data_IF_317504226935
#
_entry.id   IF_317504226935
#
_cell.length_a   1.000
_cell.length_b   1.000
_cell.length_c   1.000
_cell.angle_alpha   90.00
_cell.angle_beta   90.00
_cell.angle_gamma   90.00
#
_symmetry.space_group_name_H-M   'P 1'
#
loop_
_entity.id
_entity.type
_entity.pdbx_description
1 polymer ?
#
# COMPACT_ATOMS: atom_id res chain seq x y z
N UNK A 1 -38.60 32.78 -38.50
CA UNK A 1 -39.38 33.02 -39.26
C UNK A 1 -38.49 32.11 -40.41
N UNK A 2 -39.40 31.49 -41.06
CA UNK A 2 -39.19 30.47 -42.29
C UNK A 2 -38.44 28.99 -41.63
N UNK A 3 -39.39 27.87 -41.65
CA UNK A 3 -39.41 26.89 -43.46
C UNK A 3 -38.42 26.17 -43.76
N UNK A 4 -38.43 25.41 -43.68
CA UNK A 4 -38.82 24.35 -44.25
C UNK A 4 -38.13 23.94 -45.71
N UNK A 5 -37.97 22.40 -46.44
CA UNK A 5 -38.11 21.18 -46.22
C UNK A 5 -37.49 20.79 -47.75
N UNK A 6 -37.72 18.91 -47.69
CA UNK A 6 -37.40 18.15 -48.53
C UNK A 6 -36.59 18.45 -49.70
N UNK A 7 -35.84 17.56 -50.19
CA UNK A 7 -35.82 16.08 -50.81
C UNK A 7 -35.87 16.65 -52.66
N UNK A 8 -35.11 15.73 -53.36
CA UNK A 8 -35.59 14.42 -53.53
C UNK A 8 -35.19 13.53 -54.78
N UNK A 9 -34.74 11.90 -54.84
CA UNK A 9 -34.48 11.56 -56.16
C UNK A 9 -33.48 11.55 -56.52
N UNK A 10 -32.29 10.52 -57.19
CA UNK A 10 -33.38 8.65 -57.67
C UNK A 10 -32.60 8.14 -58.56
N UNK A 11 -32.60 6.96 -59.33
CA UNK A 11 -32.66 6.10 -60.58
C UNK A 11 -30.84 5.84 -59.70
N UNK A 12 -30.15 4.51 -60.21
CA UNK A 12 -30.66 3.28 -60.68
C UNK A 12 -29.50 2.77 -61.57
N UNK A 13 -29.81 1.44 -61.72
CA UNK A 13 -30.34 0.33 -61.25
C UNK A 13 -29.89 -1.13 -61.23
N UNK A 14 -30.44 -2.26 -60.29
CA UNK A 14 -30.98 -3.54 -60.47
C UNK A 14 -29.82 -4.38 -61.57
N UNK A 15 -29.66 -5.18 -61.19
CA UNK A 15 -30.31 -7.04 -61.85
C UNK A 15 -30.51 -8.12 -61.07
N UNK A 16 -31.42 -9.23 -61.30
CA UNK A 16 -32.70 -9.79 -60.79
C UNK A 16 -32.50 -10.94 -61.53
N UNK A 17 -32.07 -12.24 -60.73
CA UNK A 17 -32.05 -13.78 -61.10
C UNK A 17 -31.62 -14.63 -59.88
N UNK A 18 -32.73 -15.81 -59.31
CA UNK A 18 -34.19 -15.43 -59.53
C UNK A 18 -34.80 -16.34 -57.99
N UNK A 19 -35.38 -16.73 -58.11
CA UNK A 19 -36.93 -17.01 -57.06
C UNK A 19 -36.60 -18.96 -56.91
N UNK A 20 -36.97 -19.65 -56.52
CA UNK A 20 -38.07 -19.15 -54.85
C UNK A 20 -37.60 -19.83 -53.49
N UNK A 21 -38.70 -19.57 -52.90
CA UNK A 21 -38.65 -19.99 -50.97
C UNK A 21 -38.87 -21.45 -51.04
N UNK A 22 -38.26 -22.22 -49.87
CA UNK A 22 -38.75 -23.16 -49.56
C UNK A 22 -38.71 -23.21 -47.91
N UNK A 23 -39.84 -23.68 -47.10
CA UNK A 23 -40.12 -23.47 -45.77
C UNK A 23 -39.21 -24.00 -45.16
N UNK A 24 -38.98 -23.43 -43.63
CA UNK A 24 -37.70 -24.47 -42.80
C UNK A 24 -37.85 -25.23 -42.18
N UNK A 25 -36.98 -26.24 -42.36
CA UNK A 25 -37.51 -27.76 -41.97
C UNK A 25 -37.25 -27.57 -40.60
N UNK A 26 -38.74 -27.98 -39.66
CA UNK A 26 -37.99 -28.09 -38.14
C UNK A 26 -36.54 -28.94 -37.83
N UNK A 27 -36.32 -28.82 -37.27
CA UNK A 27 -34.62 -29.30 -36.61
C UNK A 27 -35.48 -30.02 -35.67
N UNK A 28 -34.83 -31.75 -36.28
CA UNK A 28 -35.30 -32.90 -35.31
C UNK A 28 -34.01 -32.46 -34.60
N UNK A 29 -33.81 -32.57 -33.39
CA UNK A 29 -32.97 -32.52 -31.90
C UNK A 29 -32.78 -34.15 -32.04
N UNK A 30 -31.82 -34.72 -32.67
CA UNK A 30 -31.16 -35.94 -32.34
C UNK A 30 -30.60 -36.25 -31.30
N UNK A 31 -31.19 -37.02 -30.22
CA UNK A 31 -30.86 -37.63 -29.05
C UNK A 31 -29.72 -37.60 -28.53
N UNK A 32 -28.53 -36.84 -27.38
CA UNK A 32 -27.48 -36.97 -27.40
C UNK A 32 -26.72 -38.66 -27.44
N UNK A 33 -26.51 -39.42 -28.78
CA UNK A 33 -25.56 -40.93 -28.19
C UNK A 33 -24.78 -40.84 -26.88
N UNK A 34 -25.06 -41.83 -25.57
CA UNK A 34 -24.44 -41.78 -24.69
C UNK A 34 -23.74 -42.73 -25.21
N UNK A 35 -22.61 -42.12 -25.90
CA UNK A 35 -21.25 -42.83 -25.97
C UNK A 35 -20.40 -43.27 -24.11
N UNK A 36 -20.86 -44.33 -24.24
CA UNK A 36 -20.18 -44.97 -22.73
C UNK A 36 -18.97 -44.35 -22.64
N UNK A 37 -18.60 -43.25 -21.56
CA UNK A 37 -16.97 -43.36 -21.18
C UNK A 37 -16.33 -44.85 -20.79
N UNK A 38 -16.01 -45.45 -21.67
CA UNK A 38 -15.22 -46.39 -21.32
C UNK A 38 -14.21 -45.60 -20.11
N UNK A 39 -14.00 -45.97 -18.89
CA UNK A 39 -13.33 -45.43 -18.22
C UNK A 39 -11.61 -46.37 -18.33
N UNK A 40 -10.78 -45.05 -19.27
CA UNK A 40 -9.66 -45.89 -19.24
C UNK A 40 -8.87 -45.90 -17.99
N UNK A 41 -9.01 -47.38 -17.43
CA UNK A 41 -8.19 -47.99 -16.72
C UNK A 41 -6.55 -48.07 -16.89
N UNK A 42 -5.61 -47.16 -16.29
CA UNK A 42 -4.44 -47.33 -16.20
C UNK A 42 -4.11 -48.38 -16.21
N UNK A 43 -4.19 -49.24 -16.90
CA UNK A 43 -3.29 -50.75 -16.50
C UNK A 43 -2.00 -50.86 -16.14
N UNK A 44 -1.43 -51.32 -15.10
CA UNK A 44 -0.16 -50.93 -14.51
C UNK A 44 0.69 -52.69 -15.92
N UNK A 45 0.79 -52.18 -16.84
CA UNK A 45 1.67 -53.15 -17.51
C UNK A 45 3.06 -53.78 -16.93
N UNK A 46 3.29 -53.83 -16.45
CA UNK A 46 4.81 -54.60 -15.39
C UNK A 46 5.54 -54.54 -16.41
N UNK A 47 6.39 -52.72 -16.28
CA UNK A 47 7.44 -51.92 -16.19
C UNK A 47 8.65 -52.52 -16.10
N UNK A 48 8.55 -52.94 -14.59
CA UNK A 48 9.63 -53.33 -13.66
C UNK A 48 9.47 -54.68 -13.07
N UNK A 49 9.79 -55.89 -14.31
CA UNK A 49 9.60 -57.08 -13.62
C UNK A 49 10.75 -57.68 -12.31
N UNK A 50 11.73 -56.74 -12.41
CA UNK A 50 12.53 -56.89 -11.16
C UNK A 50 11.85 -56.09 -9.36
N UNK A 51 11.48 -55.16 -9.96
CA UNK A 51 11.05 -54.18 -8.74
C UNK A 51 11.82 -53.16 -8.23
N UNK A 52 12.91 -53.15 -9.37
CA UNK A 52 14.08 -51.97 -9.00
C UNK A 52 13.35 -50.87 -8.46
N UNK A 53 12.38 -50.18 -9.25
CA UNK A 53 11.94 -49.02 -9.08
C UNK A 53 10.94 -48.89 -7.77
N UNK A 54 10.38 -50.06 -7.50
CA UNK A 54 10.09 -49.48 -6.28
C UNK A 54 8.09 -49.27 -6.21
N UNK A 55 7.36 -49.41 -5.74
CA UNK A 55 5.89 -49.33 -5.20
C UNK A 55 5.43 -48.12 -6.03
N UNK A 56 4.77 -47.26 -7.19
CA UNK A 56 4.41 -45.85 -7.34
C UNK A 56 4.64 -45.36 -6.79
N UNK A 57 5.25 -43.79 -5.59
CA UNK A 57 4.37 -43.00 -4.76
C UNK A 57 3.08 -42.28 -5.45
N UNK A 58 2.11 -42.59 -5.04
CA UNK A 58 0.99 -41.36 -4.98
C UNK A 58 1.85 -39.96 -4.36
N UNK A 59 0.69 -38.53 -5.19
CA UNK A 59 0.44 -37.18 -5.06
C UNK A 59 1.79 -36.39 -5.08
N UNK A 60 2.84 -37.06 -5.80
CA UNK A 60 3.78 -36.44 -6.72
C UNK A 60 3.20 -34.86 -7.28
N UNK A 61 2.18 -34.84 -8.04
CA UNK A 61 1.38 -33.40 -8.32
C UNK A 61 1.34 -32.50 -7.57
N UNK A 62 0.34 -33.13 -6.36
CA UNK A 62 0.26 -32.61 -5.32
C UNK A 62 1.25 -31.94 -3.97
N UNK A 63 2.16 -32.32 -4.32
CA UNK A 63 3.74 -31.96 -3.66
C UNK A 63 3.86 -30.67 -4.66
N UNK A 64 4.06 -31.17 -6.13
CA UNK A 64 4.81 -29.92 -6.57
C UNK A 64 3.79 -28.49 -6.95
N UNK A 65 2.87 -28.75 -7.17
CA UNK A 65 1.97 -27.59 -6.93
C UNK A 65 1.83 -27.18 -5.54
N UNK A 66 1.43 -27.95 -4.27
CA UNK A 66 1.97 -27.20 -2.99
C UNK A 66 3.28 -26.56 -2.91
N UNK A 67 4.60 -26.87 -3.37
CA UNK A 67 5.97 -25.80 -3.91
C UNK A 67 5.40 -25.27 -4.69
N UNK A 68 5.16 -25.18 -5.79
CA UNK A 68 4.90 -24.05 -6.63
C UNK A 68 4.10 -22.84 -6.07
N UNK A 69 2.99 -23.31 -5.25
CA UNK A 69 2.51 -22.68 -4.36
C UNK A 69 2.88 -21.53 -3.37
N UNK A 70 4.41 -21.82 -2.68
CA UNK A 70 4.82 -21.19 -1.53
C UNK A 70 5.76 -21.03 -2.07
N UNK A 71 6.18 -21.03 -3.51
CA UNK A 71 7.57 -20.66 -4.09
C UNK A 71 6.89 -19.12 -4.53
N UNK A 72 5.63 -19.20 -5.33
CA UNK A 72 5.32 -17.49 -5.92
C UNK A 72 4.64 -16.83 -4.50
N UNK A 73 4.50 -17.61 -3.49
CA UNK A 73 3.83 -16.86 -2.35
C UNK A 73 5.20 -15.86 -1.65
N UNK A 74 6.49 -16.49 -1.74
CA UNK A 74 7.87 -16.10 -1.48
C UNK A 74 8.08 -14.94 -2.52
N UNK A 75 7.63 -15.31 -3.90
CA UNK A 75 7.94 -14.51 -4.61
C UNK A 75 7.08 -13.15 -4.31
N UNK A 76 5.79 -13.11 -4.31
CA UNK A 76 4.52 -12.43 -4.04
C UNK A 76 4.69 -11.33 -2.89
N UNK A 77 5.32 -12.37 -1.71
CA UNK A 77 5.96 -11.32 -0.65
C UNK A 77 7.21 -10.37 -0.49
N UNK A 78 8.33 -10.95 -1.52
CA UNK A 78 9.58 -10.27 -1.91
C UNK A 78 9.26 -9.16 -2.78
N UNK A 79 8.28 -9.38 -3.90
CA UNK A 79 7.97 -8.73 -4.74
C UNK A 79 7.49 -7.06 -3.98
N UNK A 80 6.55 -7.79 -2.97
CA UNK A 80 5.52 -6.51 -2.20
C UNK A 80 7.09 -6.18 -1.09
N UNK A 81 7.82 -6.32 -0.59
CA UNK A 81 8.89 -6.27 0.28
C UNK A 81 10.06 -5.24 -0.88
N UNK A 82 9.95 -5.53 -1.91
CA UNK A 82 10.62 -4.61 -2.45
C UNK A 82 10.53 -3.13 -3.01
N UNK A 83 9.07 -3.01 -3.22
CA UNK A 83 8.06 -1.96 -3.12
C UNK A 83 8.38 -1.11 -2.12
N UNK A 84 7.65 -2.01 -0.96
CA UNK A 84 7.66 -1.21 0.48
C UNK A 84 9.60 -0.58 0.67
N UNK A 85 10.58 -0.88 0.44
CA UNK A 85 12.20 -0.42 0.24
C UNK A 85 11.80 0.62 -0.19
N UNK A 86 11.61 0.35 -1.84
CA UNK A 86 11.42 1.49 -2.80
C UNK A 86 10.90 2.87 -2.39
N UNK A 87 9.35 3.00 -2.03
CA UNK A 87 9.17 3.36 -1.76
C UNK A 87 9.78 4.22 -0.12
N UNK A 88 10.25 3.46 0.61
CA UNK A 88 10.91 4.03 2.10
C UNK A 88 12.46 4.64 1.65
N UNK A 89 12.23 4.33 0.61
CA UNK A 89 13.83 4.95 0.33
C UNK A 89 14.14 6.14 -0.79
N UNK A 90 12.69 5.86 -1.70
CA UNK A 90 12.03 7.43 -2.12
C UNK A 90 11.91 8.67 -1.39
N UNK A 91 11.11 8.38 -0.18
CA UNK A 91 10.49 9.16 1.15
C UNK A 91 11.56 9.09 1.48
N UNK A 92 13.29 8.70 1.86
CA UNK A 92 14.11 9.08 2.41
C UNK A 92 15.32 10.28 1.58
N UNK A 93 14.83 10.24 0.25
CA UNK A 93 15.60 11.34 -0.69
C UNK A 93 15.05 12.67 -0.23
N UNK A 94 13.26 12.03 -0.71
CA UNK A 94 12.80 13.49 -0.59
C UNK A 94 12.56 13.89 0.93
N UNK A 95 12.91 13.40 2.08
CA UNK A 95 13.82 13.79 3.77
C UNK A 95 14.91 14.64 3.69
N UNK A 96 15.94 13.81 2.43
CA UNK A 96 16.97 14.65 2.65
C UNK A 96 17.13 15.55 1.84
N UNK A 97 16.54 15.61 0.85
CA UNK A 97 16.34 16.71 -0.22
C UNK A 97 15.36 18.38 -0.07
N UNK A 98 15.25 17.90 1.31
CA UNK A 98 14.17 19.45 1.95
C UNK A 98 15.28 19.74 3.21
N UNK A 99 15.05 21.39 2.85
CA UNK A 99 15.83 22.34 3.13
C UNK A 99 16.11 22.57 4.62
N UNK A 100 16.26 22.94 6.11
CA UNK A 100 15.74 22.95 7.40
C UNK A 100 15.57 24.65 7.29
N UNK A 101 14.55 25.24 7.66
CA UNK A 101 14.84 27.05 7.40
C UNK A 101 15.34 26.96 8.82
N UNK A 102 15.94 28.01 8.99
CA UNK A 102 16.73 28.71 10.31
C UNK A 102 16.32 29.51 10.92
N UNK A 103 14.51 30.24 10.53
CA UNK A 103 14.03 31.07 11.34
C UNK A 103 12.81 30.44 11.89
N UNK A 104 12.41 30.58 13.18
CA UNK A 104 11.05 30.53 13.90
C UNK A 104 10.01 30.28 13.07
N UNK A 105 9.59 31.62 12.57
CA UNK A 105 8.33 31.48 11.62
C UNK A 105 8.64 30.45 10.06
N UNK A 106 9.84 30.28 9.51
CA UNK A 106 9.89 29.09 8.57
C UNK A 106 10.46 27.96 8.97
N UNK A 107 10.50 27.82 10.16
CA UNK A 107 10.21 26.16 11.17
C UNK A 107 8.47 26.31 10.98
N UNK A 108 8.06 26.36 11.58
CA UNK A 108 6.27 26.50 11.45
C UNK A 108 5.89 26.47 10.31
N UNK A 109 6.37 27.33 9.34
CA UNK A 109 5.52 27.37 7.46
C UNK A 109 6.24 25.42 7.25
N UNK A 110 7.35 25.23 7.28
CA UNK A 110 7.46 24.02 7.30
C UNK A 110 6.94 23.06 8.06
N UNK A 111 6.71 22.58 8.85
CA UNK A 111 6.02 21.60 9.88
C UNK A 111 4.37 21.75 9.25
N UNK A 112 3.99 22.80 8.69
CA UNK A 112 2.64 22.65 7.86
C UNK A 112 2.59 21.95 6.54
N UNK A 113 4.15 22.81 5.66
CA UNK A 113 3.69 21.52 4.66
C UNK A 113 4.31 20.25 5.05
N UNK A 114 4.62 19.75 6.40
CA UNK A 114 5.23 18.23 6.05
C UNK A 114 3.71 17.22 6.44
N UNK A 115 3.87 16.61 5.75
CA UNK A 115 2.99 15.55 5.60
C UNK A 115 3.14 14.50 7.35
N UNK A 116 1.78 14.47 6.85
CA UNK A 116 1.35 13.86 8.52
C UNK A 116 1.93 12.39 8.54
N UNK A 117 2.50 11.76 8.18
CA UNK A 117 3.20 10.53 7.60
C UNK A 117 4.87 10.97 8.22
N UNK A 118 5.07 12.07 7.92
CA UNK A 118 6.58 12.18 8.03
C UNK A 118 6.72 13.25 9.22
N UNK A 119 5.65 13.95 9.61
CA UNK A 119 5.69 14.58 10.85
C UNK A 119 7.06 14.27 11.92
N UNK A 120 6.34 12.74 12.56
CA UNK A 120 7.33 12.30 13.19
C UNK A 120 9.08 12.14 13.43
N UNK A 121 9.28 11.83 11.87
CA UNK A 121 10.67 11.46 11.91
C UNK A 121 11.00 13.38 11.57
N UNK A 122 10.57 14.44 11.26
CA UNK A 122 11.20 15.42 11.02
C UNK A 122 10.85 16.12 12.58
N UNK A 123 10.00 16.22 13.70
CA UNK A 123 9.94 16.03 15.16
C UNK A 123 11.43 15.29 15.79
N UNK A 124 11.62 14.02 15.12
CA UNK A 124 12.86 13.42 15.52
C UNK A 124 13.88 14.41 15.57
N UNK A 125 14.01 14.76 13.97
CA UNK A 125 15.53 15.36 13.66
C UNK A 125 15.46 16.61 14.16
N UNK A 126 14.45 17.36 14.04
CA UNK A 126 14.14 19.06 14.60
C UNK A 126 13.99 18.81 16.50
N UNK A 127 14.23 18.02 17.28
CA UNK A 127 13.75 17.89 18.94
C UNK A 127 14.63 18.85 19.20
N UNK A 128 16.28 19.63 18.96
CA UNK A 128 17.16 20.23 19.48
C UNK A 128 16.44 21.96 19.54
N UNK A 129 15.33 21.94 18.40
CA UNK A 129 14.73 23.12 17.89
C UNK A 129 13.10 23.61 18.18
N UNK A 130 12.90 22.19 18.32
CA UNK A 130 11.42 22.27 19.35
C UNK A 130 11.78 22.05 20.59
N UNK A 131 11.41 23.85 21.39
CA UNK A 131 12.06 24.50 22.36
C UNK A 131 10.86 25.30 22.76
N UNK A 132 10.63 25.62 24.18
CA UNK A 132 9.67 26.36 24.69
C UNK A 132 9.69 27.60 23.82
N UNK A 133 10.99 28.70 23.42
CA UNK A 133 10.87 29.54 22.84
C UNK A 133 10.20 29.52 21.78
N UNK A 134 9.99 28.07 20.26
CA UNK A 134 9.28 27.99 19.11
C UNK A 134 7.71 27.80 19.69
N UNK A 135 7.52 27.29 20.57
CA UNK A 135 6.16 27.32 21.33
C UNK A 135 5.51 28.65 21.75
N UNK A 136 6.19 28.90 22.23
CA UNK A 136 6.06 30.37 22.52
C UNK A 136 6.03 31.68 21.30
N UNK A 137 6.99 31.07 20.41
CA UNK A 137 6.52 32.06 18.93
C UNK A 137 4.99 31.49 18.17
N UNK A 138 4.93 30.25 18.35
CA UNK A 138 3.87 29.97 17.41
C UNK A 138 2.59 30.40 18.85
N UNK A 139 2.46 30.50 19.98
CA UNK A 139 1.23 31.32 20.65
C UNK A 139 1.38 32.15 20.40
N UNK A 140 2.01 33.31 20.24
CA UNK A 140 2.31 35.01 20.39
C UNK A 140 1.52 34.23 18.40
N UNK A 141 1.46 33.92 17.59
CA UNK A 141 0.89 34.01 16.44
C UNK A 141 -0.64 33.54 16.75
N UNK A 142 -0.98 32.56 17.24
CA UNK A 142 -1.64 32.24 17.69
C UNK A 142 -2.76 33.21 18.25
N UNK A 143 -2.32 34.11 19.04
CA UNK A 143 -2.61 34.88 19.91
C UNK A 143 -3.07 36.03 19.37
N UNK A 144 -2.09 36.51 18.26
CA UNK A 144 -2.15 37.58 17.43
C UNK A 144 -3.45 37.78 16.34
N UNK A 145 -3.47 36.48 15.87
CA UNK A 145 -4.56 35.96 14.75
C UNK A 145 -6.23 35.99 15.90
N UNK A 146 -6.35 35.58 16.80
CA UNK A 146 -6.97 35.45 18.23
C UNK A 146 -7.52 36.50 18.42
N UNK A 147 -6.65 38.16 18.48
CA UNK A 147 -7.28 39.42 19.21
C UNK A 147 -7.26 40.63 17.62
N UNK A 148 -7.00 40.30 16.63
CA UNK A 148 -7.15 40.75 15.46
C UNK A 148 -8.50 41.42 15.28
N UNK A 149 -8.51 43.09 15.02
CA UNK A 149 -10.13 43.23 15.57
C UNK A 149 -11.12 42.95 14.32
N UNK A 150 -10.20 42.73 12.93
CA UNK A 150 -10.89 42.09 11.72
C UNK A 150 -10.07 40.69 11.38
N UNK A 151 -10.94 39.62 11.77
CA UNK A 151 -10.71 38.50 10.85
C UNK A 151 -11.48 38.48 9.74
N UNK A 152 -10.58 37.77 8.53
CA UNK A 152 -10.80 37.07 7.42
C UNK A 152 -11.06 35.71 7.74
N UNK A 153 -11.21 34.46 6.32
CA UNK A 153 -12.04 33.48 7.09
C UNK A 153 -10.72 32.87 6.55
N UNK A 154 -9.21 33.64 5.88
CA UNK A 154 -8.45 33.17 5.65
C UNK A 154 -7.77 32.99 7.16
N UNK A 155 -7.91 33.81 7.94
CA UNK A 155 -7.20 33.90 9.22
C UNK A 155 -7.64 32.74 9.88
N UNK A 156 -9.17 32.53 10.10
CA UNK A 156 -9.61 31.73 10.76
C UNK A 156 -9.30 30.37 10.35
N UNK A 157 -8.60 29.68 9.05
CA UNK A 157 -8.06 28.81 8.00
C UNK A 157 -7.11 28.12 8.84
N UNK A 158 -6.17 29.56 8.95
CA UNK A 158 -4.94 29.68 9.57
C UNK A 158 -4.61 29.43 10.37
N UNK A 159 -5.47 29.89 11.68
CA UNK A 159 -5.95 29.77 12.98
C UNK A 159 -5.42 28.23 13.28
N UNK A 160 -7.01 27.54 12.92
CA UNK A 160 -7.37 26.29 13.09
C UNK A 160 -5.63 25.42 12.57
N UNK A 161 -5.27 25.51 11.81
CA UNK A 161 -3.90 24.79 10.97
C UNK A 161 -2.94 25.34 12.15
N UNK A 162 -2.46 26.34 12.44
CA UNK A 162 -1.97 26.21 13.74
C UNK A 162 -1.91 25.99 14.83
N UNK A 163 -3.60 25.32 15.06
CA UNK A 163 -3.49 25.30 16.81
C UNK A 163 -3.46 23.59 16.41
N UNK A 164 -3.86 23.03 15.43
CA UNK A 164 -3.49 21.55 15.36
C UNK A 164 -2.09 21.40 14.97
N UNK A 165 -1.27 22.13 14.12
CA UNK A 165 0.00 21.67 14.26
C UNK A 165 0.45 22.24 15.55
N UNK A 166 0.64 23.03 16.49
CA UNK A 166 0.74 23.40 18.05
C UNK A 166 0.75 21.89 18.75
N UNK A 167 -0.28 21.37 18.59
CA UNK A 167 -1.08 20.36 19.25
C UNK A 167 -0.58 18.97 19.20
N UNK A 168 0.17 18.86 17.79
CA UNK A 168 0.98 17.23 17.30
C UNK A 168 2.03 17.45 17.29
N UNK A 169 2.89 18.67 17.45
CA UNK A 169 4.16 19.08 17.84
C UNK A 169 4.59 18.47 19.19
N UNK A 170 3.54 18.67 20.19
CA UNK A 170 3.51 19.12 21.71
C UNK A 170 3.32 17.51 22.20
N UNK A 171 2.50 16.67 21.43
CA UNK A 171 2.43 15.11 21.56
C UNK A 171 3.32 14.09 20.86
N UNK A 172 3.65 15.01 19.93
CA UNK A 172 5.22 14.02 19.44
C UNK A 172 6.77 14.48 20.16
N UNK A 173 6.33 15.79 20.36
CA UNK A 173 7.25 15.59 21.50
C UNK A 173 7.32 14.98 22.52
N UNK A 174 6.44 15.20 23.32
CA UNK A 174 6.15 14.27 24.30
C UNK A 174 6.40 12.60 24.45
N UNK A 175 6.25 12.19 23.18
CA UNK A 175 6.34 10.77 22.69
C UNK A 175 7.77 10.68 22.53
N UNK A 176 8.37 11.31 21.43
CA UNK A 176 9.64 11.01 21.64
C UNK A 176 10.58 10.86 22.51
N UNK A 177 10.20 12.32 23.54
CA UNK A 177 10.83 12.23 24.92
C UNK A 177 10.76 10.55 25.46
N UNK A 178 9.90 10.08 25.78
CA UNK A 178 9.54 8.87 26.49
C UNK A 178 9.68 7.91 25.57
N UNK A 179 10.15 7.48 24.64
CA UNK A 179 10.86 6.92 23.96
C UNK A 179 12.56 6.87 24.06
N UNK A 180 13.18 8.07 23.45
CA UNK A 180 14.51 8.43 24.58
C UNK A 180 14.85 7.41 25.63
N UNK A 181 14.00 8.28 26.76
CA UNK A 181 13.89 7.86 28.38
C UNK A 181 13.87 6.47 27.90
N UNK A 182 13.25 5.31 27.62
CA UNK A 182 13.21 3.87 27.26
C UNK A 182 14.13 3.52 26.80
N UNK A 183 14.85 3.93 25.73
CA UNK A 183 15.93 3.10 25.16
C UNK A 183 17.37 3.63 25.78
N UNK A 184 17.33 5.19 26.70
CA UNK A 184 18.48 4.79 27.71
C UNK A 184 18.49 3.78 28.78
N UNK A 185 17.39 3.59 29.44
CA UNK A 185 16.95 2.74 30.31
C UNK A 185 17.09 1.43 30.06
N UNK A 186 16.86 1.26 28.99
CA UNK A 186 16.75 -0.14 28.52
C UNK A 186 18.45 -0.64 27.80
N UNK A 187 19.59 0.67 27.62
CA UNK A 187 20.54 0.51 27.52
C UNK A 187 21.30 0.23 28.56
N UNK A 188 21.07 0.86 29.63
CA UNK A 188 21.43 1.37 31.20
C UNK A 188 21.19 -0.63 31.87
N UNK A 189 19.91 -0.98 31.56
CA UNK A 189 19.64 -2.71 31.86
C UNK A 189 20.48 -3.63 31.51
N UNK A 190 20.54 -3.25 29.96
CA UNK A 190 21.58 -4.33 29.03
C UNK A 190 23.44 -4.09 29.33
N UNK A 191 23.72 -3.13 29.79
CA UNK A 191 25.40 -2.48 30.38
C UNK A 191 25.03 -3.16 31.86
N UNK A 192 24.37 -2.84 32.38
CA UNK A 192 24.37 -4.18 33.79
C UNK A 192 24.16 -5.06 33.57
N UNK A 193 23.71 -6.08 32.70
CA UNK A 193 24.03 -7.38 32.56
C UNK A 193 25.16 -7.84 31.83
N UNK A 194 25.50 -7.26 31.17
CA UNK A 194 26.97 -7.60 30.50
C UNK A 194 28.05 -7.04 31.38
N UNK A 195 28.17 -6.39 32.70
CA UNK A 195 28.90 -6.02 33.55
C UNK A 195 29.14 -6.62 34.54
N UNK A 196 27.95 -7.30 34.75
CA UNK A 196 27.61 -8.43 35.97
C UNK A 196 28.37 -9.80 35.84
N UNK A 197 29.16 -9.73 37.05
CA UNK A 197 29.80 -11.11 37.23
C UNK A 197 28.88 -12.45 37.15
N UNK A 198 28.13 -12.59 37.45
CA UNK A 198 27.22 -13.62 37.77
C UNK A 198 25.93 -13.52 36.65
N UNK A 199 26.12 -13.48 35.17
CA UNK A 199 25.67 -13.41 34.23
C UNK A 199 24.27 -14.31 34.12
N UNK A 200 24.33 -15.54 35.24
CA UNK A 200 23.24 -16.52 35.09
C UNK A 200 21.99 -16.38 36.48
N UNK A 201 22.51 -15.08 37.07
CA UNK A 201 21.51 -14.61 38.00
C UNK A 201 20.88 -13.23 37.40
N UNK A 202 20.99 -12.40 36.74
CA UNK A 202 20.61 -11.05 36.38
C UNK A 202 20.05 -11.54 35.40
N UNK A 203 19.20 -13.00 34.85
CA UNK A 203 18.40 -12.81 33.56
C UNK A 203 16.94 -13.44 34.30
N UNK A 204 17.19 -13.65 35.50
CA UNK A 204 16.11 -14.36 36.13
C UNK A 204 15.02 -13.47 37.39
N UNK A 205 15.39 -12.01 37.17
CA UNK A 205 14.62 -11.30 38.00
C UNK A 205 14.82 -10.48 36.80
#
# INVERSE_FOLDING_TARGET
>A
MASSAAASLGLGAVFQSGCPLLPPRPAARRAPTRRRAVGAKISCIGWDPEGVLGPPQPGHIARLEFRRRLETDSDAREAFQRQVREEKERRRQEREARVIPDTDAGLAEFFLDTDAREIEVEIGRLRPRLNQAFFDHIQREIAQIKFAITRTAEMEDRLIELEAMQKVLLEGVEAYDKLQNDLVTAKERLTKILQSRDKKSTVRS
#
